data_IF_954327944036
#
_entry.id   IF_954327944036
#
_cell.length_a   1.000
_cell.length_b   1.000
_cell.length_c   1.000
_cell.angle_alpha   90.00
_cell.angle_beta   90.00
_cell.angle_gamma   90.00
#
_symmetry.space_group_name_H-M   'P 1'
#
loop_
_entity.id
_entity.type
_entity.pdbx_description
1 polymer ?
#
# COMPACT_ATOMS: atom_id res chain seq x y z
N UNK A 1 -3.87 4.28 -14.52
CA UNK A 1 -3.88 2.43 -14.24
C UNK A 1 -4.89 2.11 -15.07
N UNK A 2 -5.89 2.41 -15.17
CA UNK A 2 -6.74 2.38 -15.94
C UNK A 2 -6.68 2.39 -17.31
N UNK A 3 -6.04 3.76 -17.52
CA UNK A 3 -5.66 4.00 -19.22
C UNK A 3 -4.72 3.13 -19.62
N UNK A 4 -4.10 2.09 -19.23
CA UNK A 4 -2.50 1.73 -19.63
C UNK A 4 -2.64 0.12 -19.59
N UNK A 5 -4.09 -0.48 -19.04
CA UNK A 5 -4.44 -2.13 -19.43
C UNK A 5 -5.52 -1.66 -20.26
N UNK A 6 -5.17 -3.09 -21.09
CA UNK A 6 -6.28 -3.55 -21.66
C UNK A 6 -7.12 -4.80 -20.89
N UNK A 7 -8.69 -4.38 -21.61
CA UNK A 7 -9.86 -4.79 -20.86
C UNK A 7 -9.39 -6.09 -20.08
N UNK A 8 -8.69 -6.77 -20.78
CA UNK A 8 -8.53 -8.05 -20.65
C UNK A 8 -7.45 -8.53 -19.68
N UNK A 9 -6.48 -7.06 -19.58
CA UNK A 9 -5.95 -7.22 -17.93
C UNK A 9 -6.22 -6.76 -16.76
N UNK A 10 -7.51 -5.61 -17.33
CA UNK A 10 -8.27 -5.47 -16.24
C UNK A 10 -8.87 -5.61 -15.24
N UNK A 11 -9.74 -6.71 -16.18
CA UNK A 11 -10.81 -7.98 -15.63
C UNK A 11 -9.75 -9.47 -15.00
N UNK A 12 -8.25 -9.36 -15.03
CA UNK A 12 -7.53 -10.05 -14.45
C UNK A 12 -7.09 -9.46 -12.86
N UNK A 13 -7.69 -8.35 -12.65
CA UNK A 13 -7.18 -7.18 -11.49
C UNK A 13 -8.46 -7.33 -10.59
N UNK A 14 -9.74 -7.83 -10.98
CA UNK A 14 -11.06 -8.56 -10.28
C UNK A 14 -10.54 -9.49 -9.09
N UNK A 15 -10.95 -8.54 -7.91
CA UNK A 15 -10.30 -8.98 -6.35
C UNK A 15 -9.58 -8.30 -5.86
N UNK A 16 -8.21 -6.98 -6.35
CA UNK A 16 -7.50 -6.90 -5.86
C UNK A 16 -8.20 -5.64 -5.05
N UNK A 17 -9.22 -5.34 -5.00
CA UNK A 17 -9.06 -4.40 -3.75
C UNK A 17 -9.65 -4.73 -2.74
N UNK A 18 -9.79 -5.96 -2.73
CA UNK A 18 -10.38 -7.09 -0.84
C UNK A 18 -9.01 -7.08 -0.89
N UNK A 19 -8.19 -7.89 -1.82
CA UNK A 19 -6.88 -7.95 -1.26
C UNK A 19 -5.79 -7.46 -0.98
N UNK A 20 -6.41 -5.98 -1.47
CA UNK A 20 -5.53 -4.56 -0.80
C UNK A 20 -5.69 -4.19 0.64
N UNK A 21 -7.22 -4.92 0.94
CA UNK A 21 -7.34 -4.52 2.58
C UNK A 21 -7.25 -5.68 3.36
N UNK A 22 -6.93 -6.87 3.09
CA UNK A 22 -7.09 -8.30 3.86
C UNK A 22 -5.45 -8.08 4.78
N UNK A 23 -5.81 -8.26 5.64
CA UNK A 23 -4.18 -8.26 7.03
C UNK A 23 -3.90 -9.44 6.26
N UNK A 24 -2.39 -9.61 6.24
CA UNK A 24 -1.16 -10.09 5.54
C UNK A 24 -1.42 -11.77 5.83
N UNK A 25 -1.06 -11.61 7.22
CA UNK A 25 -1.83 -13.32 7.69
C UNK A 25 -3.02 -14.06 6.78
N UNK A 26 -4.49 -13.56 6.78
CA UNK A 26 -5.41 -13.52 5.95
C UNK A 26 -5.20 -13.74 4.32
N UNK A 27 -4.01 -13.47 3.69
CA UNK A 27 -3.70 -13.63 2.21
C UNK A 27 -3.30 -15.04 1.81
N UNK A 28 -5.10 -15.31 0.99
CA UNK A 28 -4.59 -16.41 -0.02
C UNK A 28 -3.39 -16.49 -1.04
N UNK A 29 -2.94 -17.33 -1.46
CA UNK A 29 -1.78 -17.16 -2.83
C UNK A 29 -2.06 -16.86 -3.78
N UNK A 30 -3.73 -16.82 -4.52
CA UNK A 30 -4.45 -16.16 -4.98
C UNK A 30 -4.20 -14.66 -4.50
N UNK A 31 -4.90 -14.10 -3.10
CA UNK A 31 -4.36 -12.64 -3.39
C UNK A 31 -2.78 -12.21 -3.05
N UNK A 32 -1.83 -13.13 -3.02
CA UNK A 32 -0.66 -12.68 -3.47
C UNK A 32 0.12 -12.66 -4.43
N UNK A 33 -0.71 -13.52 -5.44
CA UNK A 33 -0.15 -13.17 -6.51
C UNK A 33 -0.82 -11.93 -7.69
N UNK A 34 -1.95 -11.92 -7.23
CA UNK A 34 -2.86 -10.50 -7.34
C UNK A 34 -2.44 -9.49 -7.08
N UNK A 35 -2.01 -9.37 -5.71
CA UNK A 35 -1.01 -7.98 -5.90
C UNK A 35 -0.13 -7.58 -6.02
N UNK A 36 0.90 -8.96 -5.99
CA UNK A 36 2.19 -9.10 -7.12
C UNK A 36 2.26 -8.74 -8.41
N UNK A 37 1.52 -8.89 -9.41
CA UNK A 37 0.96 -8.69 -10.25
C UNK A 37 0.29 -7.11 -10.54
N UNK A 38 -0.43 -6.63 -9.04
CA UNK A 38 -0.67 -4.90 -9.22
C UNK A 38 0.43 -4.03 -8.80
N UNK A 39 1.34 -5.10 -8.21
CA UNK A 39 2.87 -4.03 -8.09
C UNK A 39 3.75 -4.04 -8.99
N UNK A 40 3.27 -4.70 -10.08
CA UNK A 40 4.47 -4.80 -11.26
C UNK A 40 3.65 -3.32 -12.18
N UNK A 41 2.92 -2.98 -11.88
CA UNK A 41 2.18 -1.96 -13.11
C UNK A 41 2.45 -0.63 -12.20
N UNK A 42 2.27 -0.55 -10.79
CA UNK A 42 2.70 0.50 -10.06
C UNK A 42 3.71 0.40 -8.74
N UNK A 43 4.71 0.68 -9.19
CA UNK A 43 5.34 0.65 -7.55
C UNK A 43 4.93 1.61 -6.97
N UNK A 44 3.93 2.67 -6.93
CA UNK A 44 3.29 3.85 -6.43
C UNK A 44 2.31 2.98 -5.48
N UNK A 45 1.43 2.34 -5.70
CA UNK A 45 0.48 1.47 -5.54
C UNK A 45 1.53 0.13 -4.15
N UNK A 46 2.51 -0.27 -4.55
CA UNK A 46 3.46 -1.04 -3.61
C UNK A 46 3.61 -0.37 -2.35
N UNK A 47 3.95 0.79 -2.86
CA UNK A 47 4.66 2.41 -1.69
C UNK A 47 3.70 2.31 -0.66
N UNK A 48 2.64 2.87 -1.13
CA UNK A 48 0.75 2.73 -0.20
C UNK A 48 0.60 1.91 0.34
N UNK A 49 0.68 0.46 -0.25
CA UNK A 49 0.12 -0.49 0.44
C UNK A 49 0.88 -1.14 1.64
N UNK A 50 2.27 -0.84 1.40
CA UNK A 50 3.26 -0.83 2.63
C UNK A 50 3.05 -0.18 3.61
N UNK A 51 2.58 1.25 3.50
CA UNK A 51 2.05 2.74 4.53
C UNK A 51 1.26 2.03 4.97
N UNK A 52 0.13 1.63 4.39
CA UNK A 52 -1.35 0.66 5.08
C UNK A 52 -0.69 -0.42 6.10
N UNK A 53 0.32 -1.39 6.10
CA UNK A 53 0.68 -1.90 6.46
C UNK A 53 1.61 -1.50 7.69
N UNK A 54 2.37 -0.97 7.86
CA UNK A 54 3.31 -0.06 8.87
C UNK A 54 1.97 0.76 9.80
N UNK A 55 0.69 1.19 8.97
CA UNK A 55 -0.42 1.40 10.21
C UNK A 55 -0.53 0.92 10.78
N UNK A 56 -1.04 -0.30 10.41
CA UNK A 56 -2.01 -1.10 10.91
C UNK A 56 -0.98 -2.03 12.41
N UNK A 57 0.45 -2.08 11.61
CA UNK A 57 1.70 -2.71 12.75
C UNK A 57 1.60 -1.77 13.76
N UNK A 58 1.90 -0.30 14.16
CA UNK A 58 1.69 0.38 14.92
C UNK A 58 0.40 -0.07 15.94
N UNK A 59 -0.60 -0.27 15.47
CA UNK A 59 -1.73 -0.40 16.24
C UNK A 59 -1.94 -1.67 16.73
N UNK A 60 -1.23 -2.65 16.46
CA UNK A 60 -0.96 -3.94 16.84
C UNK A 60 0.52 -3.99 17.79
N UNK A 61 1.33 -3.52 17.27
CA UNK A 61 2.67 -3.29 18.42
C UNK A 61 1.97 -2.82 19.89
N UNK A 62 2.32 -3.55 20.95
CA UNK A 62 2.23 -3.48 22.34
C UNK A 62 3.29 -2.14 22.83
N UNK A 63 3.00 -1.05 23.19
CA UNK A 63 4.06 -0.38 23.27
C UNK A 63 3.34 0.72 24.41
N UNK A 64 4.38 1.59 25.15
CA UNK A 64 3.74 2.96 26.26
C UNK A 64 3.44 3.82 24.77
N UNK A 65 2.46 4.58 25.28
CA UNK A 65 1.60 5.82 24.73
C UNK A 65 2.65 6.93 23.80
N UNK A 66 3.72 7.16 24.96
CA UNK A 66 4.60 8.07 23.75
C UNK A 66 5.80 7.13 22.90
N UNK A 67 5.57 5.47 22.84
CA UNK A 67 6.12 4.97 22.06
C UNK A 67 5.49 4.95 20.77
N UNK A 68 3.61 4.68 21.22
CA UNK A 68 2.73 4.69 19.99
C UNK A 68 3.21 6.37 19.76
N UNK A 69 2.70 7.14 20.05
CA UNK A 69 2.43 8.75 19.62
C UNK A 69 3.90 8.80 18.75
N UNK A 70 5.43 8.49 19.31
CA UNK A 70 6.13 8.93 17.89
C UNK A 70 6.51 7.77 17.19
N UNK A 71 6.07 6.41 17.10
CA UNK A 71 5.56 5.82 15.81
C UNK A 71 4.51 6.21 14.54
N UNK A 72 3.71 6.76 15.76
CA UNK A 72 2.44 7.33 14.57
C UNK A 72 3.23 8.38 13.77
N UNK A 73 3.76 9.57 14.34
CA UNK A 73 4.53 10.92 14.11
C UNK A 73 5.74 10.02 12.89
N UNK A 74 6.13 9.46 13.17
CA UNK A 74 7.38 9.22 12.11
C UNK A 74 6.83 8.44 10.76
N UNK A 75 5.31 7.61 11.08
CA UNK A 75 4.79 7.07 9.69
C UNK A 75 3.85 8.17 9.15
N UNK A 76 3.31 9.65 9.83
CA UNK A 76 2.68 10.69 8.83
C UNK A 76 4.13 11.71 8.19
N UNK A 77 5.28 11.66 8.38
CA UNK A 77 6.44 12.13 8.16
C UNK A 77 6.56 11.19 6.74
N UNK A 78 6.92 9.36 6.63
CA UNK A 78 6.89 9.05 5.65
C UNK A 78 5.95 9.19 4.20
N UNK A 79 4.72 9.82 5.26
CA UNK A 79 3.80 9.49 3.96
C UNK A 79 3.78 11.02 3.49
N UNK A 80 4.26 11.98 4.01
CA UNK A 80 4.34 13.05 3.52
C UNK A 80 5.26 13.36 2.56
N UNK A 81 6.44 12.86 3.15
CA UNK A 81 7.57 12.44 1.82
C UNK A 81 7.30 11.73 0.55
N UNK A 82 6.58 10.74 0.86
CA UNK A 82 5.48 9.54 -0.09
C UNK A 82 4.87 11.07 -1.17
N UNK A 83 3.67 11.63 -0.63
CA UNK A 83 3.21 12.34 -1.25
C UNK A 83 3.88 13.69 -1.80
N UNK A 84 4.80 14.36 -1.19
CA UNK A 84 5.86 15.57 -1.86
C UNK A 84 6.31 14.85 -2.76
N UNK A 85 7.47 13.69 -2.83
CA UNK A 85 8.13 12.98 -4.13
C UNK A 85 6.92 12.77 -5.24
N UNK A 86 5.50 12.53 -5.25
CA UNK A 86 5.20 11.68 -6.27
C UNK A 86 4.18 13.24 -6.79
N UNK A 87 4.38 14.68 -5.94
CA UNK A 87 3.70 15.52 -7.01
C UNK A 87 4.72 16.06 -7.49
N UNK A 88 6.06 16.04 -7.25
CA UNK A 88 7.56 16.76 -8.29
C UNK A 88 7.94 15.44 -9.02
N UNK A 89 7.26 14.41 -9.14
CA UNK A 89 7.26 13.51 -10.37
C UNK A 89 5.85 13.49 -11.23
N UNK A 90 5.68 14.35 -11.06
CA UNK A 90 4.18 14.49 -12.10
C UNK A 90 4.24 15.79 -12.76
N UNK A 91 4.88 16.61 -12.03
CA UNK A 91 5.45 18.48 -12.38
C UNK A 91 6.33 18.86 -13.54
N UNK A 92 7.08 17.70 -13.39
CA UNK A 92 8.28 17.60 -14.25
C UNK A 92 8.16 16.76 -15.41
#
# INVERSE_FOLDING_TARGET
MKKLLSEEEYKKLKGLMWALRKPKEKLSDKDKALLKKAFKHSLKLKKVYKLSEELTKIFDTKTSRNGGIRRLKNWITKVQSLILLLVHLKNG
#
